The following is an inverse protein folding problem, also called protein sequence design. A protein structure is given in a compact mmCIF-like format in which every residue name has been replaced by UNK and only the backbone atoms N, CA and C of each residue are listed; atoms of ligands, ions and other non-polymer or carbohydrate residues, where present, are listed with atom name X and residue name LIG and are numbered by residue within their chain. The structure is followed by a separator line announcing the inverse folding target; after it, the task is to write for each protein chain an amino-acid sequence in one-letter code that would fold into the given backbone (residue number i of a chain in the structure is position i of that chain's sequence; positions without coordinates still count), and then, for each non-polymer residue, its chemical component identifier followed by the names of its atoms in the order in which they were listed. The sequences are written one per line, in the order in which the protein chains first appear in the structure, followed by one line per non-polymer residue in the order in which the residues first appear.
data_IF_876262842780
#
_entry.id   IF_876262842780
#
_cell.length_a   1.000
_cell.length_b   1.000
_cell.length_c   1.000
_cell.angle_alpha   90.00
_cell.angle_beta   90.00
_cell.angle_gamma   90.00
#
_symmetry.space_group_name_H-M   'P 1'
#
loop_
_entity.id
_entity.type
_entity.pdbx_description
1 polymer ?
#
# COMPACT_ATOMS: atom_id res chain seq x y z
N UNK A 1 15.23 -0.50 -15.88
CA UNK A 1 13.83 -1.33 -16.36
C UNK A 1 12.80 -0.20 -15.69
N UNK A 2 12.07 0.78 -16.79
CA UNK A 2 11.09 1.54 -16.28
C UNK A 2 10.24 0.47 -15.55
N UNK A 3 9.41 0.77 -14.22
CA UNK A 3 8.50 0.26 -13.05
C UNK A 3 7.33 1.14 -13.81
N UNK A 4 5.89 -0.19 -14.36
CA UNK A 4 4.46 0.39 -14.64
C UNK A 4 4.22 0.90 -13.26
N UNK A 5 3.26 1.80 -13.46
CA UNK A 5 2.67 2.88 -12.58
C UNK A 5 0.85 3.09 -12.98
N UNK A 6 0.58 3.00 -11.79
CA UNK A 6 -1.21 3.62 -12.48
C UNK A 6 -1.49 3.93 -10.83
N UNK A 7 -2.42 5.31 -11.97
CA UNK A 7 -2.87 6.07 -11.23
C UNK A 7 -4.04 5.74 -9.97
N UNK A 8 -4.22 6.32 -9.16
CA UNK A 8 -4.85 6.40 -8.09
C UNK A 8 -6.57 5.62 -8.48
N UNK A 9 -6.87 6.45 -10.05
CA UNK A 9 -8.34 6.77 -10.47
C UNK A 9 -8.41 5.32 -11.38
N UNK A 10 -7.39 4.75 -11.77
CA UNK A 10 -7.08 3.76 -12.64
C UNK A 10 -7.20 2.49 -11.46
N UNK A 11 -6.66 2.69 -10.53
CA UNK A 11 -6.32 1.86 -9.53
C UNK A 11 -8.48 1.68 -9.19
N UNK A 12 -8.57 2.37 -8.45
CA UNK A 12 -10.50 2.92 -7.99
C UNK A 12 -10.95 2.12 -8.89
N UNK A 13 -11.06 2.48 -10.01
CA UNK A 13 -12.50 1.80 -11.64
C UNK A 13 -12.37 0.31 -11.42
N UNK A 14 -10.51 0.00 -11.32
CA UNK A 14 -10.41 -1.87 -11.42
C UNK A 14 -11.09 -2.63 -10.37
N UNK A 15 -10.67 -1.63 -9.26
CA UNK A 15 -11.56 -2.10 -7.91
C UNK A 15 -13.39 -1.97 -7.46
N UNK A 16 -13.74 -0.91 -8.32
CA UNK A 16 -15.03 -0.76 -8.48
C UNK A 16 -16.07 -1.54 -9.84
N UNK A 17 -14.92 -1.95 -10.91
CA UNK A 17 -15.43 -2.76 -12.06
C UNK A 17 -16.23 -4.33 -11.50
N UNK A 18 -17.39 -4.17 -11.51
CA UNK A 18 -18.49 -5.89 -11.14
C UNK A 18 -17.78 -6.30 -12.18
N UNK A 19 -17.73 -7.69 -11.92
CA UNK A 19 -17.39 -9.00 -12.88
C UNK A 19 -15.86 -8.96 -13.48
N UNK A 20 -15.26 -8.00 -13.32
CA UNK A 20 -13.68 -7.88 -13.02
C UNK A 20 -12.99 -8.85 -12.55
N UNK A 21 -11.74 -9.51 -12.73
CA UNK A 21 -10.85 -9.67 -11.72
C UNK A 21 -10.06 -8.69 -10.88
N UNK A 22 -10.00 -8.43 -9.73
CA UNK A 22 -9.40 -7.30 -9.28
C UNK A 22 -7.95 -7.29 -8.71
N UNK A 23 -7.29 -6.58 -9.06
CA UNK A 23 -5.64 -6.54 -8.64
C UNK A 23 -5.19 -7.04 -7.19
N UNK A 24 -4.20 -7.52 -6.52
CA UNK A 24 -3.93 -7.67 -5.50
C UNK A 24 -3.15 -6.73 -4.89
N UNK A 25 -3.58 -6.17 -4.10
CA UNK A 25 -3.24 -5.21 -3.64
C UNK A 25 -2.46 -5.21 -2.50
N UNK A 26 -0.82 -4.54 -2.60
CA UNK A 26 0.01 -4.91 -2.08
C UNK A 26 0.84 -3.65 -0.76
N UNK A 27 0.58 -3.99 0.44
CA UNK A 27 0.84 -2.83 1.12
C UNK A 27 2.26 -3.24 1.51
N UNK A 28 3.15 -2.44 0.75
CA UNK A 28 4.96 -2.18 0.85
C UNK A 28 5.27 -1.59 1.94
N UNK A 29 4.41 -0.36 2.42
CA UNK A 29 5.06 0.17 3.48
C UNK A 29 6.22 -0.17 4.66
N UNK A 30 6.98 0.50 4.83
CA UNK A 30 8.16 0.46 6.06
C UNK A 30 7.18 0.40 7.32
N UNK A 31 7.87 -0.65 8.71
CA UNK A 31 7.34 -0.73 9.81
C UNK A 31 6.26 0.35 10.41
N UNK A 32 7.34 1.48 10.29
CA UNK A 32 6.98 2.50 11.06
C UNK A 32 5.81 3.28 10.44
N UNK A 33 5.24 3.72 9.23
CA UNK A 33 4.82 4.30 8.37
C UNK A 33 3.08 3.13 8.65
N UNK A 34 3.59 1.49 8.59
CA UNK A 34 2.27 0.67 8.47
C UNK A 34 1.98 0.91 9.86
N UNK A 35 2.69 0.63 11.19
CA UNK A 35 2.35 0.47 12.24
C UNK A 35 1.39 1.89 13.01
N UNK A 36 1.29 3.07 12.60
CA UNK A 36 1.09 4.61 12.75
C UNK A 36 0.03 5.12 11.95
N UNK A 37 -0.38 4.45 11.18
CA UNK A 37 -1.25 4.49 10.12
C UNK A 37 -2.42 3.63 11.21
N UNK A 38 -3.83 4.51 10.47
CA UNK A 38 -5.24 3.88 11.01
C UNK A 38 -5.81 3.24 9.75
N UNK A 39 -5.06 3.62 8.51
CA UNK A 39 -5.86 3.15 7.33
C UNK A 39 -4.98 2.42 6.25
N UNK A 40 -5.83 1.54 5.39
CA UNK A 40 -5.40 0.22 4.10
C UNK A 40 -6.09 0.99 3.26
N UNK A 41 -5.36 0.58 1.93
CA UNK A 41 -6.28 0.62 0.59
C UNK A 41 -7.23 -0.80 0.74
N UNK A 42 -8.25 -0.74 0.04
CA UNK A 42 -9.56 -1.85 0.51
C UNK A 42 -8.46 -3.28 0.21
N UNK A 43 -8.84 -4.24 1.18
CA UNK A 43 -8.59 -5.30 0.93
C UNK A 43 -6.81 -5.38 0.59
N UNK A 44 -6.07 -4.57 1.22
CA UNK A 44 -4.16 -4.58 1.23
C UNK A 44 -4.18 -5.95 1.97
N UNK A 45 -3.04 -6.49 1.20
CA UNK A 45 -2.20 -7.17 1.97
C UNK A 45 -1.00 -6.93 2.21
N UNK A 46 -0.61 -7.24 3.55
CA UNK A 46 0.61 -6.67 4.25
C UNK A 46 2.01 -7.64 3.26
N UNK A 47 2.94 -7.33 3.09
CA UNK A 47 3.53 -7.78 2.52
C UNK A 47 5.37 -7.60 3.05
N UNK A 48 6.05 -8.38 2.84
CA UNK A 48 7.71 -8.52 3.44
C UNK A 48 8.48 -7.45 2.22
N UNK A 49 9.01 -6.47 2.05
CA UNK A 49 9.40 -5.55 0.62
C UNK A 49 10.50 -6.74 0.15
N UNK A 50 11.10 -6.88 1.40
CA UNK A 50 12.36 -7.61 0.80
C UNK A 50 12.10 -9.41 0.45
N UNK A 51 11.18 -9.90 0.77
CA UNK A 51 10.27 -11.00 0.08
C UNK A 51 8.57 -10.32 -0.58
N UNK A 52 8.74 -10.12 -1.82
CA UNK A 52 7.19 -9.39 -2.06
C UNK A 52 6.23 -10.65 -2.56
N UNK A 53 6.90 -11.67 -2.88
CA UNK A 53 5.90 -13.12 -3.52
C UNK A 53 5.34 -14.02 -2.83
N UNK A 54 5.75 -13.99 -1.48
CA UNK A 54 5.14 -15.27 -0.29
C UNK A 54 3.80 -15.18 -0.34
N UNK A 55 2.95 -16.25 -0.86
CA UNK A 55 2.04 -16.31 -1.10
C UNK A 55 0.87 -15.90 -2.21
N UNK A 56 1.95 -14.99 -2.96
CA UNK A 56 0.95 -14.84 -4.09
C UNK A 56 1.14 -15.01 -4.91
N UNK A 57 0.19 -15.59 -6.13
CA UNK A 57 -0.17 -15.95 -7.10
C UNK A 57 0.22 -15.12 -8.40
N UNK A 58 0.25 -15.63 -9.50
CA UNK A 58 0.74 -15.25 -10.90
C UNK A 58 0.00 -14.88 -11.65
N UNK A 59 -1.29 -15.44 -11.21
CA UNK A 59 -2.66 -15.60 -12.37
C UNK A 59 -3.61 -13.74 -12.02
N UNK A 60 -2.87 -13.01 -11.31
CA UNK A 60 -3.84 -11.22 -11.39
C UNK A 60 -2.56 -10.82 -11.17
N UNK A 61 -3.37 -9.46 -11.54
CA UNK A 61 -2.41 -7.77 -11.84
C UNK A 61 -2.06 -8.19 -10.35
N UNK A 62 -1.19 -7.30 -9.59
CA UNK A 62 -0.58 -6.50 -8.50
C UNK A 62 -0.26 -5.11 -8.92
N UNK A 63 -0.83 -4.73 -7.57
CA UNK A 63 -0.50 -3.08 -7.31
C UNK A 63 -0.05 -3.05 -5.65
N UNK A 64 1.51 -2.53 -6.25
CA UNK A 64 1.95 -2.54 -4.80
C UNK A 64 1.90 -0.76 -4.21
N UNK A 65 1.83 -0.38 -3.15
CA UNK A 65 1.96 0.94 -2.82
C UNK A 65 2.60 0.84 -1.30
N UNK A 66 3.24 2.10 -1.07
CA UNK A 66 3.73 3.09 0.04
C UNK A 66 3.17 4.02 0.76
N UNK A 67 3.93 4.62 1.51
CA UNK A 67 3.63 5.95 2.17
C UNK A 67 4.29 7.17 1.52
N UNK A 68 5.24 7.03 0.27
CA UNK A 68 6.06 7.66 0.20
C UNK A 68 5.49 8.36 -1.75
N UNK A 69 5.08 9.56 -1.66
CA UNK A 69 4.78 10.12 -2.79
C UNK A 69 5.35 9.89 -4.38
N UNK A 70 6.47 9.48 -4.28
CA UNK A 70 8.06 9.34 -4.77
C UNK A 70 7.49 7.43 -5.01
N UNK A 71 7.25 6.60 -4.28
CA UNK A 71 7.09 5.39 -4.79
C UNK A 71 8.28 4.28 -4.39
N UNK A 72 8.82 4.89 -3.26
CA UNK A 72 10.66 4.63 -2.78
C UNK A 72 10.69 3.23 -2.18
N UNK A 73 9.54 2.97 -1.98
CA UNK A 73 9.89 1.12 -1.83
C UNK A 73 8.81 0.01 -3.05
N UNK A 74 7.37 1.01 -2.83
CA UNK A 74 6.37 0.13 -4.14
C UNK A 74 7.05 -0.20 -5.12
N UNK A 75 7.69 0.89 -5.73
CA UNK A 75 8.27 0.46 -6.97
C UNK A 75 9.40 -0.59 -7.34
N UNK A 76 10.32 -0.25 -6.26
CA UNK A 76 11.29 -1.36 -6.18
C UNK A 76 10.64 -3.35 -5.71
N UNK A 77 9.52 -3.23 -5.05
CA UNK A 77 8.67 -4.21 -5.23
C UNK A 77 8.18 -4.33 -5.90
N UNK A 78 7.61 -3.87 -6.92
CA UNK A 78 6.74 -3.96 -8.01
C UNK A 78 8.27 -4.45 -9.51
N UNK A 79 8.75 -4.02 -8.95
CA UNK A 79 10.05 -4.33 -10.13
C UNK A 79 10.81 -5.45 -9.56
N UNK A 80 10.32 -5.48 -8.45
CA UNK A 80 11.25 -7.26 -7.96
C UNK A 80 10.12 -8.81 -8.57
N UNK A 81 8.82 -7.73 -8.46
CA UNK A 81 7.84 -8.65 -8.56
C UNK A 81 7.93 -9.25 -10.40
N UNK A 82 8.05 -8.04 -11.02
CA UNK A 82 8.39 -8.31 -12.58
C UNK A 82 9.07 -9.29 -12.89
N UNK A 83 10.56 -9.30 -12.38
CA UNK A 83 12.01 -10.17 -12.63
C UNK A 83 11.02 -11.06 -12.33
N UNK A 84 10.49 -11.37 -11.29
CA UNK A 84 9.49 -12.93 -11.00
C UNK A 84 8.39 -13.75 -11.79
N UNK A 85 8.22 -12.73 -12.83
CA UNK A 85 7.33 -13.15 -13.63
C UNK A 85 5.37 -12.47 -13.16
N UNK A 86 5.29 -12.00 -12.59
CA UNK A 86 4.18 -11.01 -12.20
C UNK A 86 4.10 -9.90 -12.83
N UNK A 87 2.94 -10.00 -13.18
CA UNK A 87 2.54 -8.47 -13.41
C UNK A 87 1.88 -7.35 -12.63
N UNK A 88 3.41 -6.39 -12.38
CA UNK A 88 3.23 -5.91 -10.87
C UNK A 88 3.17 -3.91 -11.43
N UNK A 89 2.56 -3.29 -10.44
CA UNK A 89 2.49 -1.73 -10.88
C UNK A 89 2.93 -1.07 -9.65
N UNK A 90 2.96 -0.21 -9.72
CA UNK A 90 3.25 1.09 -8.46
C UNK A 90 2.04 2.16 -8.46
N UNK A 91 1.53 2.08 -7.49
CA UNK A 91 0.46 3.45 -7.18
C UNK A 91 1.02 4.75 -6.70
N UNK A 92 0.78 5.30 -7.46
CA UNK A 92 1.45 6.54 -8.27
C UNK A 92 1.03 7.66 -7.07
N UNK A 93 2.08 8.56 -5.83
CA UNK A 93 1.88 9.30 -5.03
C UNK A 93 1.50 8.44 -3.66
N UNK A 94 1.40 6.85 -3.95
CA UNK A 94 1.15 5.81 -2.25
C UNK A 94 -0.38 6.35 -2.15
N UNK A 95 -0.21 5.54 -0.76
CA UNK A 95 -1.52 5.66 0.13
C UNK A 95 -1.63 7.63 0.59
N UNK A 96 -0.46 8.20 0.50
CA UNK A 96 -1.19 9.67 0.95
C UNK A 96 -2.27 10.29 -0.35
N UNK A 97 -1.80 10.11 -1.33
CA UNK A 97 -2.59 10.32 -2.69
C UNK A 97 -3.86 9.61 -2.85
N UNK A 98 -4.07 8.69 -2.30
CA UNK A 98 -4.79 7.81 -2.10
C UNK A 98 -5.79 8.68 -1.19
N UNK A 99 -5.37 8.67 -0.18
CA UNK A 99 -6.59 9.09 0.90
C UNK A 99 -6.52 10.76 0.93
N UNK A 100 -5.65 11.82 0.22
CA UNK A 100 -6.32 12.69 -0.11
C UNK A 100 -7.28 12.84 -1.28
N UNK A 101 -7.66 11.80 -2.00
CA UNK A 101 -8.30 11.99 -3.14
C UNK A 101 -9.87 11.06 -2.22
N UNK A 102 -9.95 11.22 -1.23
CA UNK A 102 -11.41 10.62 -0.78
C UNK A 102 -11.55 9.81 -0.92
N UNK A 103 -10.68 8.24 -1.60
CA UNK A 103 -10.57 7.12 -1.92
C UNK A 103 -11.12 6.43 -0.82
N UNK A 104 -12.00 4.90 -0.76
CA UNK A 104 -12.85 4.01 0.13
C UNK A 104 -11.19 3.51 0.94
N UNK A 105 -11.55 3.43 1.91
CA UNK A 105 -10.20 2.87 2.62
C UNK A 105 -10.64 1.85 3.90
N UNK A 106 -10.11 0.79 3.69
CA UNK A 106 -10.09 0.16 5.27
C UNK A 106 -9.73 0.45 6.24
N UNK A 107 -10.39 0.32 7.80
CA UNK A 107 -9.46 0.87 9.14
C UNK A 107 -8.61 -0.32 9.43
N UNK A 108 -8.11 0.21 9.94
CA UNK A 108 -6.91 -0.89 11.18
C UNK A 108 -6.55 -0.22 12.49
N UNK A 109 -6.62 -1.09 13.13
CA UNK A 109 -5.82 -0.72 14.69
C UNK A 109 -4.50 -0.10 14.35
N UNK A 110 -4.45 0.87 14.83
CA UNK A 110 -2.95 1.46 15.23
C UNK A 110 -3.07 1.97 16.67
N UNK A 111 -1.50 1.58 17.10
CA UNK A 111 -1.60 1.70 18.36
C UNK A 111 -1.56 3.65 18.89
N UNK A 112 -2.76 3.23 19.70
CA UNK A 112 -2.92 4.45 20.29
C UNK A 112 -1.68 4.90 21.08
N UNK A 113 -1.05 5.84 20.85
CA UNK A 113 -0.38 6.43 21.90
C UNK A 113 -1.13 7.17 22.83
N UNK A 114 -0.71 6.69 24.51
CA UNK A 114 -1.76 7.36 24.98
C UNK A 114 -1.52 8.76 25.19
N UNK A 115 -2.28 9.40 25.53
CA UNK A 115 -1.46 11.33 25.73
C UNK A 115 -0.63 11.45 26.42
N UNK A 116 0.52 11.55 26.69
CA UNK A 116 1.47 11.69 28.01
C UNK A 116 0.78 12.03 28.77
N UNK A 117 0.59 11.39 30.14
CA UNK A 117 0.12 11.58 31.57
C UNK A 117 0.36 13.43 31.92
N UNK A 118 -0.29 14.48 31.87
CA UNK A 118 -0.01 15.19 32.60
C UNK A 118 -0.02 15.53 33.66
N UNK A 119 1.51 16.12 34.00
CA UNK A 119 1.60 15.84 35.52
C UNK A 119 3.52 15.81 36.36
N UNK A 120 3.93 15.84 35.16
CA UNK A 120 5.35 15.35 35.18
C UNK A 120 6.30 16.62 35.42
N UNK A 121 6.25 18.02 35.53
CA UNK A 121 6.90 18.96 35.31
C UNK A 121 6.17 19.50 36.98
N UNK A 122 7.53 18.16 37.61
CA UNK A 122 8.02 19.32 39.30
C UNK A 122 9.34 20.47 39.05
N UNK A 123 8.69 21.94 39.00
CA UNK A 123 9.50 22.85 39.07
C UNK A 123 10.09 22.77 40.51
#
# INVERSE_FOLDING_TARGET
MSVPRITKEALKTRLEEDGGTPPVILDARLKYPYEHSTVMLPGAVRVNPDDPSAGLSTDRDVVAYDSDPEELVSAPVAAALIRKGYRAAALEGGLAAWVTAKFPTDEKDAPKQAPPKAGGLKG
#
